data_IF_190963716582
#
_entry.id   IF_190963716582
#
_cell.length_a   1.000
_cell.length_b   1.000
_cell.length_c   1.000
_cell.angle_alpha   90.00
_cell.angle_beta   90.00
_cell.angle_gamma   90.00
#
_symmetry.space_group_name_H-M   'P 1'
#
loop_
_entity.id
_entity.type
_entity.pdbx_description
1 polymer ?
#
# COMPACT_ATOMS: atom_id res chain seq x y z
N UNK A 1 -1.50 22.70 -0.04
CA UNK A 1 -1.38 21.00 0.06
C UNK A 1 -2.21 19.99 -0.81
N UNK A 2 -3.47 20.23 -0.31
CA UNK A 2 -5.07 20.11 -0.95
C UNK A 2 -5.21 20.02 -2.54
N UNK A 3 -5.18 21.34 -2.86
CA UNK A 3 -5.24 21.48 -4.33
C UNK A 3 -4.20 20.72 -5.32
N UNK A 4 -2.94 20.39 -4.80
CA UNK A 4 -1.93 19.60 -5.63
C UNK A 4 -2.18 18.27 -5.62
N UNK A 5 -2.58 17.67 -4.69
CA UNK A 5 -3.29 16.27 -4.54
C UNK A 5 -4.84 16.04 -5.86
N UNK A 6 -4.95 16.97 -6.18
CA UNK A 6 -6.57 17.07 -7.13
C UNK A 6 -6.00 17.14 -8.55
N UNK A 7 -4.51 17.14 -9.08
CA UNK A 7 -3.92 17.09 -10.35
C UNK A 7 -3.62 15.50 -10.38
N UNK A 8 -3.15 14.87 -9.76
CA UNK A 8 -2.06 13.70 -9.66
C UNK A 8 -3.32 12.59 -9.29
N UNK A 9 -4.80 12.33 -9.82
CA UNK A 9 -5.93 11.56 -9.78
C UNK A 9 -5.56 10.62 -10.85
N UNK A 10 -5.55 9.16 -10.47
CA UNK A 10 -6.27 7.66 -11.47
C UNK A 10 -7.40 8.09 -11.53
N UNK A 11 -8.51 8.09 -13.03
CA UNK A 11 -9.22 8.18 -13.33
C UNK A 11 -9.61 7.17 -14.13
N UNK A 12 -9.03 5.17 -13.75
CA UNK A 12 -9.24 4.26 -14.02
C UNK A 12 -8.60 3.30 -12.41
N UNK A 13 -9.39 2.39 -11.91
CA UNK A 13 -8.42 0.88 -11.23
C UNK A 13 -7.63 0.98 -11.29
N UNK A 14 -6.38 0.87 -10.54
CA UNK A 14 -5.02 0.48 -10.26
C UNK A 14 -4.62 -0.35 -9.53
N UNK A 15 -3.59 -1.23 -9.54
CA UNK A 15 -3.11 -2.25 -8.59
C UNK A 15 -1.50 -1.58 -8.43
N UNK A 16 -1.76 -1.34 -7.22
CA UNK A 16 -0.78 -1.11 -6.19
C UNK A 16 -0.14 -2.22 -5.21
N UNK A 17 1.25 -1.81 -5.22
CA UNK A 17 1.92 -2.92 -4.31
C UNK A 17 3.11 -1.96 -3.15
N UNK A 18 3.27 -3.02 -1.61
CA UNK A 18 3.93 -2.27 -0.93
C UNK A 18 4.52 -3.78 -0.27
N UNK A 19 5.83 -3.90 0.17
CA UNK A 19 6.89 -4.65 0.68
C UNK A 19 6.61 -4.31 1.86
N UNK A 20 6.67 -4.55 3.19
CA UNK A 20 6.74 -5.00 4.57
C UNK A 20 7.24 -5.80 5.14
N UNK A 21 7.97 -5.82 6.09
CA UNK A 21 8.50 -7.20 7.40
C UNK A 21 7.28 -6.93 8.14
N UNK A 22 6.84 -7.75 8.59
CA UNK A 22 6.05 -8.38 9.57
C UNK A 22 6.26 -9.22 10.46
N UNK A 23 6.07 -9.45 11.66
CA UNK A 23 6.24 -10.38 12.81
C UNK A 23 4.75 -11.55 11.98
N UNK A 24 5.12 -12.62 12.92
CA UNK A 24 4.11 -13.77 13.02
C UNK A 24 3.17 -13.28 13.45
N UNK A 25 2.95 -12.52 14.62
CA UNK A 25 1.65 -12.37 15.24
C UNK A 25 1.01 -11.16 14.08
N UNK A 26 1.45 -10.37 13.98
CA UNK A 26 0.77 -9.48 13.07
C UNK A 26 0.21 -9.94 11.55
N UNK A 27 0.79 -11.23 11.15
CA UNK A 27 1.07 -12.13 10.10
C UNK A 27 -0.68 -12.82 10.19
N UNK A 28 -0.61 -13.46 11.94
CA UNK A 28 -1.64 -13.71 12.08
C UNK A 28 -2.94 -12.86 12.46
N UNK A 29 -3.01 -12.03 12.81
CA UNK A 29 -3.64 -10.76 13.22
C UNK A 29 -4.65 -10.40 11.86
N UNK A 30 -3.86 -10.15 10.21
CA UNK A 30 -4.41 -10.29 9.49
C UNK A 30 -5.06 -11.64 8.67
N UNK A 31 -4.42 -12.79 9.11
CA UNK A 31 -5.19 -13.96 8.80
C UNK A 31 -6.67 -13.88 9.41
N UNK A 32 -6.47 -13.65 10.64
CA UNK A 32 -7.66 -13.72 11.64
C UNK A 32 -8.58 -12.62 10.94
N UNK A 33 -8.50 -11.79 10.40
CA UNK A 33 -9.31 -10.61 9.74
C UNK A 33 -9.70 -10.77 8.37
N UNK A 34 -8.99 -11.62 7.36
CA UNK A 34 -9.90 -12.26 6.27
C UNK A 34 -11.33 -12.03 5.67
N UNK A 35 -12.20 -11.34 4.83
CA UNK A 35 -12.75 -10.61 4.50
C UNK A 35 -13.44 -9.35 5.37
N UNK A 36 -12.35 -9.08 5.99
CA UNK A 36 -12.85 -7.90 6.94
C UNK A 36 -12.29 -6.65 6.54
N UNK A 37 -12.70 -5.32 6.87
CA UNK A 37 -12.22 -4.21 6.75
C UNK A 37 -10.64 -3.60 7.57
N UNK A 38 -10.37 -3.61 7.34
CA UNK A 38 -8.88 -2.69 7.75
C UNK A 38 -8.21 -1.25 7.53
N UNK A 39 -8.21 -0.58 8.89
CA UNK A 39 -7.84 0.75 8.56
C UNK A 39 -6.63 1.16 8.64
N UNK A 40 -6.08 2.04 7.80
CA UNK A 40 -4.68 2.35 8.60
C UNK A 40 -4.31 3.48 8.86
N UNK A 41 -3.95 3.79 10.01
CA UNK A 41 -3.88 5.03 11.28
C UNK A 41 -2.10 6.06 10.32
N UNK A 42 -1.68 5.62 10.03
CA UNK A 42 -0.47 6.36 8.63
C UNK A 42 -0.75 6.21 6.77
N UNK A 43 -0.37 7.25 6.68
CA UNK A 43 0.09 7.60 5.19
C UNK A 43 0.61 6.12 4.50
N UNK A 44 0.77 5.84 3.39
CA UNK A 44 1.23 3.98 3.16
C UNK A 44 1.38 4.99 2.09
N UNK A 45 3.00 4.59 2.04
CA UNK A 45 4.02 4.43 0.28
C UNK A 45 3.70 3.00 -0.15
N UNK A 46 2.97 3.35 -1.74
CA UNK A 46 2.86 2.39 -2.71
C UNK A 46 3.66 2.60 -3.80
N UNK A 47 3.44 1.40 -4.55
CA UNK A 47 4.18 1.74 -5.94
C UNK A 47 3.23 0.88 -6.79
N UNK A 48 3.43 1.85 -8.26
CA UNK A 48 2.61 0.69 -9.61
C UNK A 48 3.98 -0.30 -9.78
N UNK A 49 5.24 -0.34 -9.61
CA UNK A 49 5.98 -1.15 -9.54
C UNK A 49 6.57 -2.28 -8.75
N UNK A 50 5.84 -3.52 -9.12
CA UNK A 50 6.21 -4.30 -7.95
C UNK A 50 7.39 -4.89 -7.46
N UNK A 51 8.90 -4.19 -8.38
CA UNK A 51 10.04 -4.71 -8.25
C UNK A 51 10.58 -3.62 -7.50
N UNK A 52 9.82 -2.49 -7.43
CA UNK A 52 10.12 -1.26 -6.39
C UNK A 52 9.89 -1.68 -5.06
N UNK A 53 8.37 -2.10 -5.05
CA UNK A 53 8.11 -2.99 -3.85
C UNK A 53 8.73 -4.07 -3.22
N UNK A 54 9.54 -5.23 -3.65
CA UNK A 54 10.26 -6.32 -3.59
C UNK A 54 12.10 -5.26 -3.47
N UNK A 55 12.28 -4.71 -4.04
CA UNK A 55 13.41 -3.60 -3.55
C UNK A 55 13.30 -3.09 -2.05
N UNK A 56 12.26 -2.81 -1.59
CA UNK A 56 12.35 -2.16 0.01
C UNK A 56 11.60 -2.93 1.17
N UNK A 57 11.74 -4.91 0.50
CA UNK A 57 11.67 -5.48 1.23
C UNK A 57 13.04 -5.88 2.29
N UNK A 58 14.07 -5.08 1.82
CA UNK A 58 15.38 -5.35 2.31
C UNK A 58 16.35 -6.91 2.46
N UNK A 59 16.91 -7.60 2.98
CA UNK A 59 17.52 -8.70 3.24
C UNK A 59 16.83 -8.57 4.69
N UNK A 60 16.38 -10.13 4.78
CA UNK A 60 16.30 -10.84 5.59
C UNK A 60 17.43 -10.89 6.98
N UNK A 61 17.02 -9.99 7.95
CA UNK A 61 17.76 -9.77 8.84
C UNK A 61 17.86 -10.99 9.92
N UNK A 62 18.89 -11.33 9.97
CA UNK A 62 19.12 -13.57 10.34
C UNK A 62 18.69 -13.37 12.19
N UNK A 63 18.36 -11.85 12.56
CA UNK A 63 17.84 -12.19 13.96
C UNK A 63 16.35 -11.74 14.40
N UNK A 64 15.32 -11.74 13.39
CA UNK A 64 14.15 -10.95 13.63
C UNK A 64 13.28 -12.32 12.91
N UNK A 65 11.94 -12.55 13.87
CA UNK A 65 10.94 -13.67 13.88
C UNK A 65 10.35 -12.78 12.55
N UNK A 66 10.51 -12.08 11.68
CA UNK A 66 9.83 -11.13 10.59
C UNK A 66 9.79 -11.53 9.74
N UNK A 67 8.54 -12.04 8.68
CA UNK A 67 8.48 -12.18 7.58
C UNK A 67 8.81 -11.23 6.58
N UNK A 68 8.85 -11.68 5.10
CA UNK A 68 8.53 -10.53 4.29
C UNK A 68 7.06 -10.77 3.71
N UNK A 69 6.29 -9.76 3.38
CA UNK A 69 4.78 -9.57 2.56
C UNK A 69 4.93 -8.62 1.83
N UNK A 70 4.49 -9.13 0.86
CA UNK A 70 4.18 -8.33 -0.34
C UNK A 70 2.68 -8.01 -0.70
N UNK A 71 1.76 -6.98 -0.25
CA UNK A 71 0.78 -6.31 -0.35
C UNK A 71 0.54 -5.89 -1.81
N UNK A 72 -0.75 -6.62 -2.31
CA UNK A 72 -1.48 -6.84 -3.52
C UNK A 72 -2.53 -5.68 -3.44
N UNK A 73 -2.58 -4.52 -3.88
CA UNK A 73 -3.54 -3.31 -3.89
C UNK A 73 -4.21 -2.99 -4.70
N UNK A 74 -6.14 -3.39 -5.10
CA UNK A 74 -6.82 -2.76 -5.63
C UNK A 74 -7.07 -1.12 -5.16
N UNK A 75 -6.55 -0.16 -6.00
CA UNK A 75 -7.33 0.68 -5.82
C UNK A 75 -8.17 1.43 -6.92
N UNK A 76 -9.78 1.44 -6.43
CA UNK A 76 -10.77 1.55 -7.50
C UNK A 76 -11.08 3.56 -7.07
N UNK A 77 -10.71 4.61 -8.06
CA UNK A 77 -10.77 5.78 -7.61
C UNK A 77 -12.81 6.18 -7.73
N UNK A 78 -13.56 5.58 -8.27
CA UNK A 78 -14.83 5.42 -8.36
C UNK A 78 -15.41 5.04 -7.24
N UNK A 79 -14.92 4.85 -6.16
CA UNK A 79 -15.59 4.17 -4.38
C UNK A 79 -15.74 5.15 -3.85
N UNK A 80 -17.31 5.53 -3.68
CA UNK A 80 -18.03 6.62 -3.85
C UNK A 80 -17.13 6.84 -2.00
N UNK A 81 -16.74 8.41 -1.84
CA UNK A 81 -16.27 8.59 -0.50
C UNK A 81 -15.08 9.75 -0.60
N UNK A 82 -14.14 10.22 -0.32
CA UNK A 82 -13.06 10.17 0.32
C UNK A 82 -12.00 9.61 -0.73
N UNK A 83 -11.39 11.16 -2.02
CA UNK A 83 -10.40 10.47 -2.36
C UNK A 83 -9.28 9.55 -1.44
N UNK A 84 -9.25 8.35 -1.19
CA UNK A 84 -7.89 7.48 -0.71
C UNK A 84 -6.57 7.76 -0.80
N UNK A 85 -6.39 8.50 -1.96
CA UNK A 85 -4.94 7.83 -2.74
C UNK A 85 -5.09 9.01 -3.58
N UNK A 86 -3.31 9.73 -3.81
CA UNK A 86 -3.09 10.05 -5.21
C UNK A 86 -1.18 9.59 -5.82
N UNK A 87 -1.37 9.93 -6.66
CA UNK A 87 -0.01 9.51 -7.85
C UNK A 87 0.99 11.12 -7.42
N UNK A 88 1.86 10.46 -6.65
CA UNK A 88 3.34 11.52 -6.80
C UNK A 88 4.87 11.58 -6.99
N UNK A 89 4.43 10.22 -8.24
CA UNK A 89 5.62 10.35 -8.94
C UNK A 89 6.35 11.85 -9.54
N UNK A 90 5.77 12.30 -10.02
CA UNK A 90 5.72 13.83 -10.55
C UNK A 90 6.18 14.83 -9.28
N UNK A 91 5.87 14.84 -8.50
CA UNK A 91 6.37 15.57 -7.48
C UNK A 91 7.38 14.52 -6.55
N UNK A 92 7.90 13.12 -6.57
CA UNK A 92 8.83 12.86 -5.68
C UNK A 92 10.21 12.45 -6.08
N UNK A 93 11.51 12.59 -4.93
CA UNK A 93 12.46 12.87 -5.30
C UNK A 93 13.05 12.03 -6.10
N UNK A 94 12.34 10.55 -6.37
CA UNK A 94 12.59 9.11 -7.12
C UNK A 94 11.20 9.23 -8.12
N UNK A 95 10.92 9.63 -9.30
CA UNK A 95 9.71 9.45 -10.07
C UNK A 95 9.62 8.48 -10.82
N UNK A 96 10.90 7.30 -10.78
CA UNK A 96 10.84 6.21 -11.56
C UNK A 96 10.19 4.91 -10.52
N UNK A 97 10.32 5.10 -8.69
CA UNK A 97 9.35 4.51 -8.23
C UNK A 97 7.76 4.75 -8.45
N UNK A 98 7.43 5.20 -9.44
CA UNK A 98 5.97 5.28 -10.16
C UNK A 98 4.91 5.16 -8.21
N UNK A 99 5.34 6.01 -7.50
CA UNK A 99 4.73 6.32 -5.96
C UNK A 99 3.21 6.77 -6.02
N UNK A 100 2.35 5.67 -5.15
CA UNK A 100 1.09 6.24 -5.15
C UNK A 100 0.69 6.41 -3.64
N UNK A 101 0.60 7.39 -3.31
CA UNK A 101 0.42 7.70 -1.45
C UNK A 101 -1.02 7.89 -1.29
N UNK A 102 -1.29 6.16 0.03
CA UNK A 102 -2.13 6.54 0.46
C UNK A 102 -2.60 7.15 1.31
N UNK A 103 -3.97 7.95 1.51
CA UNK A 103 -4.23 8.94 2.77
C UNK A 103 -4.53 7.96 4.01
N UNK A 104 -4.08 9.03 5.01
CA UNK A 104 -4.46 8.76 6.64
C UNK A 104 -6.03 8.53 6.53
N UNK A 105 -6.59 7.30 7.20
CA UNK A 105 -7.75 6.86 7.86
C UNK A 105 -8.26 5.93 6.35
N UNK A 106 -7.67 5.63 5.07
CA UNK A 106 -7.83 4.78 4.23
C UNK A 106 -7.90 3.24 4.63
N UNK A 107 -9.37 2.47 4.12
CA UNK A 107 -10.35 1.69 4.39
C UNK A 107 -9.72 0.60 3.18
N UNK A 108 -9.45 -0.87 3.58
CA UNK A 108 -9.12 -1.42 2.76
C UNK A 108 -9.81 -2.86 3.15
N UNK A 109 -10.41 -3.46 1.99
CA UNK A 109 -10.97 -5.06 2.26
C UNK A 109 -9.68 -5.87 2.15
N UNK A 110 -9.45 -6.53 3.45
CA UNK A 110 -8.65 -7.61 2.94
C UNK A 110 -9.08 -9.07 2.33
N UNK A 111 -8.75 -9.15 1.21
CA UNK A 111 -9.57 -10.31 0.53
C UNK A 111 -8.98 -11.75 0.78
N UNK A 112 -8.06 -11.93 1.36
CA UNK A 112 -6.85 -13.23 1.48
C UNK A 112 -5.50 -12.84 1.91
N UNK A 113 -4.52 -13.79 2.43
CA UNK A 113 -3.66 -14.00 2.79
C UNK A 113 -2.79 -15.19 2.57
N UNK A 114 -2.49 -15.39 1.10
CA UNK A 114 -1.82 -16.16 0.42
C UNK A 114 -0.10 -16.55 0.68
N UNK A 115 0.51 -18.41 1.04
CA UNK A 115 2.00 -18.22 1.44
C UNK A 115 2.25 -17.97 0.48
#
# INVERSE_FOLDING_TARGET
>A
MEDQLKVCQHSLPVRLYRGQLMTLEELQLLKKSENQFISMNSFLSTTMNPEVAIFYLGSPDSESDSQKFLFDIHADPNQTGIRSFADVSNMSEYPNEEEVLMMLGSVFRLNGVNP
#
